data_IF_276788169037
#
_entry.id   IF_276788169037
#
_cell.length_a   1.000
_cell.length_b   1.000
_cell.length_c   1.000
_cell.angle_alpha   90.00
_cell.angle_beta   90.00
_cell.angle_gamma   90.00
#
_symmetry.space_group_name_H-M   'P 1'
#
loop_
_entity.id
_entity.type
_entity.pdbx_description
1 polymer ?
#
# COMPACT_ATOMS: atom_id res chain seq x y z
N UNK A 1 1.97 -24.58 7.40
CA UNK A 1 1.13 -24.48 6.31
C UNK A 1 -0.31 -23.92 7.58
N UNK A 2 -0.59 -23.20 7.80
CA UNK A 2 -1.99 -22.53 8.27
C UNK A 2 -3.08 -23.57 7.48
N UNK A 3 -3.88 -23.99 8.23
CA UNK A 3 -5.23 -25.11 7.43
C UNK A 3 -6.41 -24.67 7.73
N UNK A 4 -7.07 -24.08 6.90
CA UNK A 4 -8.30 -23.22 7.03
C UNK A 4 -9.54 -24.78 6.72
N UNK A 5 -10.36 -24.61 7.92
CA UNK A 5 -11.64 -25.75 7.77
C UNK A 5 -12.67 -24.92 7.21
N UNK A 6 -13.32 -25.65 6.15
CA UNK A 6 -14.71 -24.95 5.67
C UNK A 6 -15.85 -25.73 6.48
N UNK A 7 -16.52 -25.06 7.34
CA UNK A 7 -17.50 -25.55 8.18
C UNK A 7 -18.52 -25.94 7.58
N UNK A 8 -19.14 -27.40 8.46
CA UNK A 8 -20.17 -28.64 7.41
C UNK A 8 -21.22 -27.66 7.13
N UNK A 9 -22.25 -27.84 6.28
CA UNK A 9 -22.81 -27.10 5.94
C UNK A 9 -23.63 -25.72 5.03
N UNK A 10 -21.64 -25.07 5.14
CA UNK A 10 -21.03 -23.80 4.38
C UNK A 10 -21.22 -23.93 2.81
N UNK A 11 -21.86 -22.57 2.19
CA UNK A 11 -21.56 -22.65 0.73
C UNK A 11 -20.58 -22.36 0.22
N UNK A 12 -19.67 -21.11 1.37
CA UNK A 12 -18.82 -20.34 0.96
C UNK A 12 -18.02 -20.06 2.42
N UNK A 13 -16.71 -19.98 2.15
CA UNK A 13 -15.79 -19.57 3.27
C UNK A 13 -15.20 -18.15 3.02
N UNK A 14 -14.54 -17.37 4.03
CA UNK A 14 -13.37 -16.71 3.85
C UNK A 14 -11.99 -16.88 4.04
N UNK A 15 -10.94 -17.09 3.61
CA UNK A 15 -9.64 -17.72 3.44
C UNK A 15 -8.91 -16.06 3.37
N UNK A 16 -8.16 -15.47 5.00
CA UNK A 16 -7.46 -14.52 4.64
C UNK A 16 -6.03 -14.90 4.69
N UNK A 17 -5.70 -13.73 3.77
CA UNK A 17 -4.52 -14.06 3.23
C UNK A 17 -3.67 -12.78 3.42
N UNK A 18 -2.38 -13.06 4.20
CA UNK A 18 -1.28 -12.02 4.96
C UNK A 18 0.05 -12.12 4.02
N UNK A 19 -0.46 -10.57 2.91
CA UNK A 19 1.33 -10.36 2.17
C UNK A 19 1.92 -9.71 3.08
N UNK A 20 3.21 -10.11 3.40
CA UNK A 20 4.17 -9.10 3.71
C UNK A 20 4.57 -7.63 3.06
N UNK A 21 4.74 -6.74 3.30
CA UNK A 21 5.23 -5.69 2.54
C UNK A 21 6.78 -6.09 2.05
N UNK A 22 6.81 -5.87 0.68
CA UNK A 22 7.97 -6.07 0.16
C UNK A 22 9.39 -4.83 0.60
N UNK A 23 10.16 -5.22 0.82
CA UNK A 23 11.12 -4.11 0.88
C UNK A 23 12.10 -3.20 0.09
N UNK A 24 11.26 -3.73 -1.17
CA UNK A 24 11.67 -2.98 -2.31
C UNK A 24 10.25 -2.22 -3.10
N UNK A 25 10.54 -1.37 -4.03
CA UNK A 25 9.07 -0.71 -4.78
C UNK A 25 8.86 -1.77 -6.17
N UNK A 26 9.71 -2.89 -6.32
CA UNK A 26 9.35 -4.23 -7.30
C UNK A 26 7.68 -4.70 -7.17
N UNK A 27 7.10 -4.57 -8.53
CA UNK A 27 6.02 -5.71 -8.61
C UNK A 27 6.04 -6.90 -8.00
N UNK A 28 5.34 -7.44 -7.20
CA UNK A 28 5.00 -8.72 -6.19
C UNK A 28 3.37 -9.24 -6.51
N UNK A 29 3.64 -10.53 -7.02
CA UNK A 29 2.85 -11.35 -7.20
C UNK A 29 2.57 -12.49 -6.51
N UNK A 30 1.41 -12.84 -5.69
CA UNK A 30 1.10 -14.40 -5.31
C UNK A 30 -0.52 -14.88 -5.98
N UNK A 31 0.34 -15.78 -6.80
CA UNK A 31 -0.64 -16.74 -7.66
C UNK A 31 -1.00 -17.56 -6.01
N UNK A 32 -2.62 -17.75 -5.69
CA UNK A 32 -3.02 -18.87 -4.77
C UNK A 32 -3.72 -19.64 -6.05
N UNK A 33 -3.78 -20.92 -5.76
CA UNK A 33 -4.61 -21.38 -6.71
C UNK A 33 -5.31 -23.26 -5.39
N UNK A 34 -6.48 -23.00 -6.03
CA UNK A 34 -7.25 -24.06 -5.34
C UNK A 34 -6.91 -25.58 -6.03
N UNK A 35 -6.41 -26.47 -5.09
CA UNK A 35 -5.88 -27.93 -5.56
C UNK A 35 -6.81 -28.56 -4.96
N UNK A 36 -7.25 -30.04 -5.60
CA UNK A 36 -8.00 -30.95 -5.30
C UNK A 36 -7.17 -31.79 -3.64
N UNK A 37 -8.38 -32.38 -3.01
CA UNK A 37 -7.32 -33.29 -1.88
C UNK A 37 -8.17 -34.34 -1.56
N UNK A 38 -8.28 -35.11 -0.37
CA UNK A 38 -9.32 -36.13 -0.13
C UNK A 38 -10.22 -35.68 0.65
N UNK A 39 -10.45 -34.59 0.89
CA UNK A 39 -11.87 -34.16 1.15
C UNK A 39 -12.42 -33.21 0.04
N UNK A 40 -11.52 -32.27 -0.74
CA UNK A 40 -12.48 -31.56 -1.59
C UNK A 40 -12.17 -31.88 -3.45
N UNK A 41 -13.21 -31.86 -3.83
CA UNK A 41 -12.95 -31.92 -5.51
C UNK A 41 -13.27 -30.61 -6.18
N UNK A 42 -12.85 -30.64 -7.39
CA UNK A 42 -13.49 -29.33 -8.23
C UNK A 42 -13.99 -29.56 -9.00
N UNK A 43 -15.19 -29.37 -9.03
CA UNK A 43 -16.28 -29.48 -9.93
C UNK A 43 -15.92 -28.74 -11.35
N UNK A 44 -15.29 -28.05 -11.26
CA UNK A 44 -14.95 -27.04 -12.78
C UNK A 44 -14.08 -27.31 -13.02
N UNK A 45 -12.71 -27.99 -14.15
CA UNK A 45 -11.44 -27.66 -14.42
C UNK A 45 -11.86 -26.69 -15.75
N UNK A 46 -10.71 -25.92 -15.63
CA UNK A 46 -10.49 -24.33 -16.34
C UNK A 46 -11.44 -24.70 -17.14
N UNK A 47 -12.12 -23.99 -17.24
CA UNK A 47 -13.31 -23.37 -18.77
C UNK A 47 -12.38 -22.15 -19.29
N UNK A 48 -11.58 -22.50 -19.90
CA UNK A 48 -10.64 -21.02 -20.76
C UNK A 48 -12.16 -20.31 -22.00
N UNK A 49 -12.67 -19.57 -20.95
CA UNK A 49 -13.23 -18.58 -21.90
C UNK A 49 -12.83 -17.34 -22.43
N UNK A 50 -12.26 -17.96 -23.40
CA UNK A 50 -11.53 -17.11 -25.12
C UNK A 50 -12.89 -16.31 -25.40
N UNK A 51 -12.78 -15.74 -25.26
CA UNK A 51 -13.48 -14.47 -25.61
C UNK A 51 -12.59 -13.48 -26.04
N UNK A 52 -12.26 -13.23 -27.54
CA UNK A 52 -11.50 -12.51 -28.33
C UNK A 52 -10.45 -11.34 -28.08
N UNK A 53 -10.76 -10.94 -26.83
CA UNK A 53 -9.10 -10.51 -26.25
C UNK A 53 -8.91 -11.20 -24.76
N UNK A 54 -7.57 -11.55 -25.10
CA UNK A 54 -6.91 -12.39 -24.34
C UNK A 54 -6.90 -12.22 -22.80
N UNK A 55 -8.19 -12.33 -22.12
CA UNK A 55 -7.98 -12.67 -20.00
C UNK A 55 -8.68 -13.93 -19.92
N UNK A 56 -7.54 -14.51 -20.15
CA UNK A 56 -8.00 -15.90 -19.29
C UNK A 56 -8.41 -16.02 -17.52
N UNK A 57 -9.49 -16.16 -16.95
CA UNK A 57 -9.94 -16.16 -16.02
C UNK A 57 -10.28 -17.68 -15.59
N UNK A 58 -9.25 -18.04 -14.65
CA UNK A 58 -9.17 -19.44 -13.85
C UNK A 58 -10.13 -19.02 -12.78
N UNK A 59 -10.86 -20.37 -13.15
CA UNK A 59 -11.69 -20.42 -11.55
C UNK A 59 -11.73 -20.54 -10.48
N UNK A 60 -10.18 -21.14 -10.81
CA UNK A 60 -9.18 -22.19 -9.25
C UNK A 60 -7.76 -21.06 -9.03
N UNK A 61 -7.79 -20.37 -10.14
CA UNK A 61 -6.63 -19.23 -9.28
C UNK A 61 -6.78 -17.47 -9.56
N UNK A 62 -6.27 -17.54 -8.31
CA UNK A 62 -6.50 -15.88 -8.14
C UNK A 62 -5.13 -15.29 -7.77
N UNK A 63 -4.81 -14.55 -8.63
CA UNK A 63 -4.18 -13.13 -8.87
C UNK A 63 -3.83 -12.28 -7.95
N UNK A 64 -3.04 -11.86 -6.95
CA UNK A 64 -2.82 -11.04 -6.00
C UNK A 64 -1.40 -10.13 -6.01
N UNK A 65 -1.52 -8.93 -7.09
CA UNK A 65 -0.55 -8.07 -7.68
C UNK A 65 -0.47 -6.64 -6.36
N UNK A 66 0.66 -6.66 -6.13
CA UNK A 66 1.04 -5.74 -5.02
C UNK A 66 2.25 -5.19 -4.77
N UNK A 67 2.88 -3.92 -4.69
CA UNK A 67 4.03 -3.13 -4.62
C UNK A 67 4.18 -2.39 -3.08
N UNK A 68 5.28 -1.82 -2.66
CA UNK A 68 5.64 -0.89 -2.04
C UNK A 68 5.29 0.41 -2.23
N UNK A 69 5.19 0.67 -3.36
CA UNK A 69 4.71 1.78 -3.88
C UNK A 69 3.79 2.71 -3.15
N UNK A 70 3.81 4.33 -2.65
CA UNK A 70 2.51 4.72 -2.28
C UNK A 70 2.43 5.95 -3.55
N UNK A 71 1.46 5.41 -4.41
CA UNK A 71 0.97 6.07 -5.86
C UNK A 71 0.14 7.30 -5.21
N UNK A 72 -0.69 7.47 -4.37
CA UNK A 72 -1.48 8.49 -3.97
C UNK A 72 -1.49 9.39 -2.17
N UNK A 73 -1.46 10.24 -2.42
CA UNK A 73 -1.41 10.65 -1.04
C UNK A 73 -2.15 9.96 -0.26
N UNK A 74 -1.90 9.92 1.33
CA UNK A 74 -3.02 9.53 2.67
C UNK A 74 -3.84 10.51 2.51
N UNK A 75 -5.00 10.33 3.33
CA UNK A 75 -6.16 10.93 3.62
C UNK A 75 -5.74 11.82 4.71
N UNK A 76 -4.64 12.04 5.36
CA UNK A 76 -4.47 13.04 5.85
C UNK A 76 -3.30 13.77 5.74
N UNK A 77 -2.87 13.70 4.57
CA UNK A 77 -1.69 14.35 3.59
C UNK A 77 -2.30 15.80 3.90
N UNK A 78 -1.69 17.01 4.21
CA UNK A 78 -2.42 18.45 4.25
C UNK A 78 -1.20 18.97 3.01
N UNK A 79 -1.66 19.64 2.05
CA UNK A 79 -1.06 20.19 0.93
C UNK A 79 -0.40 21.62 1.41
N UNK A 80 -1.29 22.34 2.21
CA UNK A 80 -1.24 23.86 3.04
C UNK A 80 0.65 23.28 3.68
N UNK A 81 0.82 22.44 4.34
CA UNK A 81 1.86 22.08 5.61
C UNK A 81 3.06 21.39 4.72
N UNK A 82 2.37 20.14 4.10
CA UNK A 82 3.81 19.13 2.95
C UNK A 82 3.96 19.64 2.04
N UNK A 83 3.25 20.38 0.94
CA UNK A 83 3.07 20.96 -0.30
C UNK A 83 2.29 19.54 -0.65
N UNK A 84 2.96 19.62 -2.32
CA UNK A 84 2.48 18.69 -3.45
C UNK A 84 2.99 17.30 -3.01
N UNK A 85 2.53 16.52 -2.67
CA UNK A 85 2.70 14.98 -2.10
C UNK A 85 3.62 13.97 -3.33
N UNK A 86 4.67 14.08 -2.88
CA UNK A 86 5.45 12.72 -3.31
C UNK A 86 5.46 11.62 -2.57
N UNK A 87 6.40 10.24 -2.94
CA UNK A 87 6.38 9.07 -2.38
C UNK A 87 7.63 9.57 -1.67
N UNK A 88 8.41 9.50 -2.36
CA UNK A 88 9.80 10.00 -1.56
C UNK A 88 10.04 11.09 -0.48
N UNK A 89 8.65 12.13 -1.00
CA UNK A 89 8.56 13.43 0.69
C UNK A 89 7.80 12.31 1.76
N UNK A 90 7.05 11.61 1.33
CA UNK A 90 6.65 11.16 2.31
C UNK A 90 6.88 9.89 3.16
N UNK A 91 8.06 9.32 2.71
CA UNK A 91 9.34 8.15 2.84
C UNK A 91 10.12 8.90 4.06
N UNK A 92 10.48 10.32 3.63
CA UNK A 92 11.48 11.23 4.29
C UNK A 92 10.90 11.63 5.45
N UNK A 93 9.81 11.65 5.26
CA UNK A 93 9.18 12.34 6.51
C UNK A 93 8.85 11.01 7.75
N UNK A 94 8.33 9.85 6.98
CA UNK A 94 8.11 8.87 8.29
C UNK A 94 9.85 8.53 8.49
N UNK A 95 10.60 8.59 7.79
CA UNK A 95 11.91 8.03 8.05
C UNK A 95 12.81 8.75 8.96
N UNK A 96 12.33 10.53 9.03
CA UNK A 96 13.56 11.29 9.82
C UNK A 96 12.74 11.23 11.24
N UNK A 97 10.99 11.51 10.92
CA UNK A 97 10.46 11.78 12.20
C UNK A 97 10.01 10.20 13.09
N UNK A 98 10.83 9.33 12.06
CA UNK A 98 10.48 7.94 12.94
C UNK A 98 9.03 7.69 13.23
N UNK A 99 8.24 7.98 12.31
CA UNK A 99 6.52 7.72 12.46
C UNK A 99 6.36 6.55 11.73
N UNK A 100 5.49 5.98 11.71
CA UNK A 100 5.07 4.36 11.16
C UNK A 100 3.83 5.40 9.62
N UNK A 101 4.02 4.73 8.83
CA UNK A 101 3.55 5.23 7.44
C UNK A 101 1.67 5.06 7.85
N UNK A 102 1.55 3.96 8.38
CA UNK A 102 -0.08 4.05 9.04
C UNK A 102 -0.72 4.57 9.64
N UNK A 103 0.06 5.69 10.57
CA UNK A 103 0.12 6.67 11.18
C UNK A 103 -0.79 8.19 10.57
N UNK A 104 -0.70 8.28 9.57
CA UNK A 104 -1.16 9.13 8.01
C UNK A 104 -2.90 8.53 8.09
N UNK A 105 -3.20 7.86 8.34
CA UNK A 105 -4.35 6.98 8.10
C UNK A 105 -5.42 7.26 9.46
N UNK A 106 -4.99 7.67 10.27
CA UNK A 106 -5.46 8.25 11.64
C UNK A 106 -5.86 9.48 11.78
N UNK A 107 -6.47 10.04 11.41
CA UNK A 107 -7.40 11.40 11.46
C UNK A 107 -7.27 12.23 12.85
N UNK A 108 -7.23 10.95 13.92
CA UNK A 108 -6.82 11.51 15.27
C UNK A 108 -5.37 11.36 15.79
N UNK A 109 -4.74 10.44 15.02
CA UNK A 109 -3.18 10.68 15.18
C UNK A 109 -2.75 11.69 14.31
N UNK A 110 -2.83 12.36 13.52
CA UNK A 110 -2.36 13.45 12.60
C UNK A 110 -3.60 14.32 12.62
N UNK A 111 -3.59 14.67 13.81
CA UNK A 111 -4.56 16.30 14.17
C UNK A 111 -3.12 17.53 13.46
N UNK A 112 -4.45 18.34 13.86
CA UNK A 112 -3.36 19.99 13.00
C UNK A 112 -2.13 20.21 13.89
N UNK A 113 -2.32 19.97 14.88
CA UNK A 113 -1.26 20.49 15.85
C UNK A 113 0.13 19.54 15.55
N UNK A 114 0.29 18.38 15.37
CA UNK A 114 0.81 17.28 14.96
C UNK A 114 1.57 17.65 13.31
N UNK A 115 0.27 17.73 12.41
CA UNK A 115 0.86 18.07 10.77
C UNK A 115 1.58 19.47 10.63
N UNK A 116 1.45 20.35 11.93
CA UNK A 116 2.20 21.57 12.23
C UNK A 116 3.80 21.77 12.70
N UNK A 117 3.71 20.95 13.56
CA UNK A 117 5.25 20.70 13.77
C UNK A 117 5.65 19.65 13.22
N UNK A 118 5.36 18.13 12.29
CA UNK A 118 6.02 17.73 11.76
C UNK A 118 7.01 18.43 10.73
N UNK A 119 5.72 19.62 9.77
CA UNK A 119 5.98 20.24 8.64
C UNK A 119 7.25 21.50 8.87
N UNK A 120 7.20 22.01 10.32
CA UNK A 120 7.99 23.10 10.62
C UNK A 120 9.73 21.82 10.92
N UNK A 121 9.46 20.96 11.66
CA UNK A 121 10.67 20.41 11.62
C UNK A 121 11.28 20.02 10.33
N UNK A 122 10.33 19.38 9.51
CA UNK A 122 11.13 18.78 8.17
C UNK A 122 11.32 19.70 7.69
N UNK A 123 10.49 21.07 7.77
CA UNK A 123 11.37 22.38 7.12
C UNK A 123 13.13 22.62 7.26
N UNK A 124 13.07 22.89 8.41
CA UNK A 124 14.64 22.75 9.14
C UNK A 124 15.09 21.84 8.66
N UNK A 125 14.67 20.63 8.80
CA UNK A 125 15.43 19.34 8.56
C UNK A 125 16.69 19.35 7.31
N UNK A 126 14.98 19.83 6.17
CA UNK A 126 15.64 20.01 4.52
C UNK A 126 16.42 21.19 4.56
N UNK A 127 16.27 22.33 5.14
CA UNK A 127 17.14 23.37 4.88
C UNK A 127 18.74 23.17 4.93
N UNK A 128 19.26 22.06 6.44
CA UNK A 128 20.20 21.77 6.49
C UNK A 128 20.66 20.32 5.71
N UNK A 129 19.45 19.48 4.95
CA UNK A 129 19.91 18.72 4.45
C UNK A 129 19.24 18.52 3.21
N UNK A 130 19.31 19.24 2.06
CA UNK A 130 18.44 19.45 0.96
C UNK A 130 18.58 17.88 0.40
N UNK A 131 17.30 17.39 -0.33
CA UNK A 131 16.64 16.26 -0.79
C UNK A 131 16.25 16.50 -2.44
N UNK A 132 16.92 16.07 -2.80
CA UNK A 132 16.31 16.10 -4.79
C UNK A 132 14.85 14.96 -4.94
N UNK A 133 13.92 15.74 -5.93
CA UNK A 133 12.61 14.96 -5.39
C UNK A 133 12.39 15.25 -7.18
N UNK A 134 13.04 14.88 -8.39
CA UNK A 134 13.02 14.40 -9.13
C UNK A 134 14.08 15.63 -9.53
N UNK A 135 13.94 16.57 -10.45
CA UNK A 135 14.35 17.98 -11.13
C UNK A 135 14.02 18.71 -10.02
N UNK A 136 13.37 18.67 -8.87
CA UNK A 136 13.00 20.06 -7.65
C UNK A 136 13.97 19.52 -6.66
N UNK A 137 14.34 20.57 -5.30
CA UNK A 137 14.66 20.84 -4.30
C UNK A 137 13.54 20.66 -3.91
N UNK A 138 13.47 19.03 -2.58
CA UNK A 138 12.35 18.91 -2.36
C UNK A 138 11.56 19.89 -0.90
N UNK A 139 10.89 20.69 -0.74
CA UNK A 139 10.26 21.65 0.08
C UNK A 139 8.65 21.11 0.65
N UNK A 140 8.30 21.70 1.81
CA UNK A 140 7.30 21.68 2.77
C UNK A 140 6.42 22.48 2.16
N UNK A 141 5.20 22.85 2.88
CA UNK A 141 4.24 23.85 2.31
C UNK A 141 4.29 25.30 2.17
N UNK A 142 4.27 26.04 1.01
CA UNK A 142 5.15 27.37 0.43
C UNK A 142 4.85 28.68 1.92
N UNK A 143 4.08 28.41 2.39
CA UNK A 143 3.90 29.52 3.62
C UNK A 143 5.08 29.19 4.94
N UNK A 144 5.77 28.31 4.86
CA UNK A 144 6.92 27.92 5.77
C UNK A 144 8.18 28.88 5.43
N UNK A 145 8.13 29.26 4.46
CA UNK A 145 9.51 30.17 3.52
C UNK A 145 9.23 31.63 3.35
N UNK A 146 7.77 32.14 3.81
CA UNK A 146 7.35 33.22 3.49
C UNK A 146 7.76 34.16 4.56
#
# INVERSE_FOLDING_TARGET
VERYEVPSGTTSCVVPVVVKRPNDESDKEVILELVENDDFYLYYQDDVLTSGSAVVYSKTTHRILFNNVMKEAPNTWNEYYFGTFSPLKFETICTVMEIPRTSFLSTSYMGFGRISYIANYMKAYLDEHPIMDGDKEMRMGDFLYQ
#
